data_IF_929050268879
#
_entry.id   IF_929050268879
#
_cell.length_a   1.000
_cell.length_b   1.000
_cell.length_c   1.000
_cell.angle_alpha   90.00
_cell.angle_beta   90.00
_cell.angle_gamma   90.00
#
_symmetry.space_group_name_H-M   'P 1'
#
loop_
_entity.id
_entity.type
_entity.pdbx_description
1 polymer ?
#
# COMPACT_ATOMS: atom_id res chain seq x y z
N UNK A 1 -38.81 -54.20 -26.47
CA UNK A 1 -38.81 -53.31 -24.90
C UNK A 1 -37.33 -52.12 -25.15
N UNK A 2 -37.44 -51.52 -25.16
CA UNK A 2 -36.30 -50.57 -25.36
C UNK A 2 -36.51 -49.18 -24.02
N UNK A 3 -35.44 -49.30 -23.25
CA UNK A 3 -35.73 -48.68 -21.54
C UNK A 3 -34.94 -47.18 -21.58
N UNK A 4 -35.52 -46.23 -22.24
CA UNK A 4 -34.87 -44.54 -22.16
C UNK A 4 -34.44 -44.85 -20.67
N UNK A 5 -33.05 -44.73 -20.56
CA UNK A 5 -32.78 -44.05 -19.14
C UNK A 5 -32.60 -42.45 -19.47
N UNK A 6 -33.70 -41.90 -18.75
CA UNK A 6 -33.87 -39.87 -18.79
C UNK A 6 -32.58 -39.92 -17.84
N UNK A 7 -31.41 -38.97 -18.61
CA UNK A 7 -30.46 -38.80 -17.30
C UNK A 7 -31.39 -37.23 -16.77
N UNK A 8 -31.27 -36.77 -15.55
CA UNK A 8 -31.52 -35.94 -14.62
C UNK A 8 -30.18 -35.09 -14.79
N UNK A 9 -30.39 -33.90 -15.53
CA UNK A 9 -28.94 -32.49 -14.88
C UNK A 9 -29.48 -32.41 -13.86
N UNK A 10 -28.89 -32.12 -12.77
CA UNK A 10 -29.00 -31.54 -11.52
C UNK A 10 -28.18 -30.44 -11.38
N UNK A 11 -29.40 -29.30 -12.26
CA UNK A 11 -29.01 -27.61 -11.84
C UNK A 11 -28.44 -27.54 -10.25
N UNK A 12 -27.01 -27.57 -10.38
CA UNK A 12 -26.49 -26.72 -8.84
C UNK A 12 -26.77 -24.84 -9.13
N UNK A 13 -27.55 -24.74 -8.02
CA UNK A 13 -27.62 -23.19 -8.02
C UNK A 13 -26.22 -22.87 -8.10
N UNK A 14 -25.95 -21.95 -8.76
CA UNK A 14 -24.74 -20.92 -8.35
C UNK A 14 -25.74 -20.01 -7.51
N UNK A 15 -24.70 -19.81 -6.63
CA UNK A 15 -24.77 -18.83 -5.24
C UNK A 15 -23.92 -17.57 -5.21
N UNK A 16 -24.82 -16.88 -6.40
CA UNK A 16 -24.06 -15.73 -6.62
C UNK A 16 -23.81 -15.01 -5.03
N UNK A 17 -22.61 -14.99 -4.80
CA UNK A 17 -22.17 -14.43 -3.23
C UNK A 17 -22.39 -12.62 -3.52
N UNK A 18 -23.75 -12.38 -2.70
CA UNK A 18 -23.76 -10.71 -3.05
C UNK A 18 -22.15 -10.27 -2.90
N UNK A 19 -21.91 -9.29 -3.67
CA UNK A 19 -20.76 -8.12 -3.64
C UNK A 19 -21.00 -7.56 -2.01
N UNK A 20 -19.75 -7.80 -1.63
CA UNK A 20 -19.46 -7.03 -0.22
C UNK A 20 -19.65 -5.25 -0.77
N UNK A 21 -20.92 -4.59 0.22
CA UNK A 21 -20.73 -3.02 -0.06
C UNK A 21 -19.82 -2.37 1.69
N UNK A 22 -19.26 -1.59 1.30
CA UNK A 22 -18.47 -0.70 2.52
C UNK A 22 -18.89 0.74 2.48
N UNK A 23 -19.48 1.06 3.17
CA UNK A 23 -18.96 2.53 3.11
C UNK A 23 -17.87 3.65 3.00
N UNK A 24 -17.37 4.72 2.70
CA UNK A 24 -16.56 5.18 2.73
C UNK A 24 -15.56 5.19 3.81
N UNK A 25 -15.66 4.67 4.80
CA UNK A 25 -14.76 4.54 5.76
C UNK A 25 -14.60 2.94 5.87
N UNK A 26 -14.68 1.83 5.32
CA UNK A 26 -14.71 0.31 5.22
C UNK A 26 -15.39 0.11 6.15
N UNK A 27 -16.46 0.29 6.72
CA UNK A 27 -17.11 -0.15 7.90
C UNK A 27 -17.35 -2.03 8.26
N UNK A 28 -17.23 -2.55 9.05
CA UNK A 28 -17.90 -3.74 8.83
C UNK A 28 -16.62 -4.60 7.78
N UNK A 29 -16.01 -4.52 7.34
CA UNK A 29 -14.45 -5.00 7.08
C UNK A 29 -13.76 -5.24 8.59
N UNK A 30 -13.11 -6.26 8.59
CA UNK A 30 -12.26 -6.70 9.55
C UNK A 30 -10.81 -6.80 9.00
N UNK A 31 -9.84 -6.03 10.26
CA UNK A 31 -8.39 -5.92 10.03
C UNK A 31 -7.57 -7.31 10.73
N UNK A 32 -8.44 -7.41 12.18
CA UNK A 32 -7.81 -8.85 12.37
C UNK A 32 -7.60 -8.33 14.17
N UNK A 33 -7.57 -7.12 13.85
CA UNK A 33 -7.21 -6.24 14.98
C UNK A 33 -8.14 -5.47 15.70
N UNK A 34 -8.27 -4.76 17.05
CA UNK A 34 -9.18 -3.79 16.99
C UNK A 34 -8.46 -2.37 16.57
N UNK A 35 -9.24 -1.64 15.65
CA UNK A 35 -8.90 -0.85 14.61
C UNK A 35 -9.40 0.56 16.04
N UNK A 36 -8.23 1.50 16.48
CA UNK A 36 -8.12 2.82 16.90
C UNK A 36 -8.14 4.03 16.02
N UNK A 37 -8.76 5.41 16.69
CA UNK A 37 -9.42 6.26 16.34
C UNK A 37 -8.15 7.36 16.39
N UNK A 38 -7.38 8.03 15.97
CA UNK A 38 -6.78 9.21 16.08
C UNK A 38 -7.33 10.68 15.46
N UNK A 39 -7.80 11.33 16.48
CA UNK A 39 -8.59 12.94 16.33
C UNK A 39 -7.41 13.50 16.13
N UNK A 40 -7.56 14.83 14.78
CA UNK A 40 -7.16 15.95 14.48
C UNK A 40 -7.22 17.21 14.34
N UNK A 41 -6.35 18.36 13.80
CA UNK A 41 -7.04 19.01 13.07
C UNK A 41 -5.53 18.77 11.78
N UNK A 42 -5.99 19.03 10.63
CA UNK A 42 -5.24 18.95 9.85
C UNK A 42 -5.92 19.90 8.44
N UNK A 43 -5.01 21.01 7.66
CA UNK A 43 -5.94 21.91 6.70
C UNK A 43 -6.97 22.75 7.30
N UNK A 44 -6.78 22.98 8.55
CA UNK A 44 -7.90 23.35 9.09
C UNK A 44 -9.13 22.71 9.07
N UNK A 45 -9.39 21.79 9.43
CA UNK A 45 -10.77 20.86 9.35
C UNK A 45 -10.14 19.59 10.45
N UNK A 46 -11.45 19.04 10.90
CA UNK A 46 -11.03 17.97 11.85
C UNK A 46 -10.91 16.74 11.20
N UNK A 47 -10.28 15.80 11.15
CA UNK A 47 -9.72 14.56 10.48
C UNK A 47 -9.50 13.66 11.49
N UNK A 48 -9.36 12.25 11.21
CA UNK A 48 -9.56 10.92 11.74
C UNK A 48 -8.40 10.32 10.98
N UNK A 49 -7.83 9.75 11.43
CA UNK A 49 -6.74 8.51 11.18
C UNK A 49 -7.57 7.53 11.97
N UNK A 50 -7.85 6.14 11.06
CA UNK A 50 -7.90 5.12 11.88
C UNK A 50 -6.43 4.45 11.62
N UNK A 51 -6.08 3.57 12.85
CA UNK A 51 -4.84 2.78 12.84
C UNK A 51 -5.11 1.70 13.94
N UNK A 52 -3.89 0.39 13.32
CA UNK A 52 -4.02 -1.04 14.17
C UNK A 52 -2.58 -0.70 15.13
N UNK A 53 -2.42 -1.07 16.60
CA UNK A 53 -1.77 -0.64 17.51
C UNK A 53 -1.63 -1.46 18.07
N UNK A 54 -0.78 -3.07 17.58
CA UNK A 54 -1.08 -4.48 18.10
C UNK A 54 0.61 -4.37 19.19
N UNK A 55 0.22 -5.33 20.49
CA UNK A 55 1.59 -5.37 21.28
C UNK A 55 2.03 -5.88 20.66
N UNK A 56 3.35 -6.40 21.08
CA UNK A 56 4.43 -7.67 21.17
C UNK A 56 3.52 -8.79 21.70
N UNK A 57 3.68 -9.99 21.01
CA UNK A 57 3.09 -11.27 21.54
C UNK A 57 3.29 -11.64 22.64
N UNK A 58 4.72 -11.27 23.02
CA UNK A 58 5.44 -11.82 24.31
C UNK A 58 5.60 -10.57 25.61
N UNK A 59 6.86 -10.80 26.38
CA UNK A 59 6.57 -9.60 27.58
C UNK A 59 8.19 -8.91 26.83
N UNK A 60 9.14 -9.63 25.89
CA UNK A 60 10.02 -8.68 25.39
C UNK A 60 9.85 -7.77 24.77
N UNK A 61 9.97 -7.18 24.63
CA UNK A 61 10.17 -5.48 23.70
C UNK A 61 11.65 -5.22 22.56
N UNK A 62 11.01 -5.80 21.42
CA UNK A 62 12.85 -5.31 20.57
C UNK A 62 12.19 -4.24 19.91
N UNK A 63 11.17 -3.09 20.16
CA UNK A 63 11.55 -2.06 19.20
C UNK A 63 10.24 -1.86 18.79
N UNK A 64 9.54 -1.03 18.29
CA UNK A 64 8.21 -0.15 17.55
C UNK A 64 8.69 -0.46 15.83
N UNK A 65 8.06 -0.96 14.84
CA UNK A 65 7.95 -0.93 13.94
C UNK A 65 6.43 -0.05 13.18
N UNK A 66 6.67 1.08 12.61
CA UNK A 66 5.43 1.28 11.76
C UNK A 66 4.97 1.02 10.05
N UNK A 67 3.83 0.63 9.59
CA UNK A 67 3.67 0.08 8.50
C UNK A 67 3.11 0.79 8.06
N UNK A 68 3.15 1.41 6.73
CA UNK A 68 2.76 2.31 5.49
C UNK A 68 2.22 1.53 4.39
N UNK A 69 1.01 1.19 4.53
CA UNK A 69 0.11 0.64 3.05
C UNK A 69 0.69 1.57 2.02
N UNK A 70 0.36 0.69 0.75
CA UNK A 70 -0.02 1.02 -0.67
C UNK A 70 -1.02 1.92 -1.00
N UNK A 71 -1.23 2.33 -2.08
CA UNK A 71 -2.69 2.72 -3.04
C UNK A 71 -3.38 2.12 -2.64
N UNK A 72 -3.69 1.12 -2.93
CA UNK A 72 -4.96 0.44 -2.75
C UNK A 72 -4.62 -1.11 -1.95
N UNK A 73 -4.36 -0.51 -1.14
CA UNK A 73 -3.99 -1.36 -0.18
C UNK A 73 -4.79 -0.64 1.87
N UNK A 74 -5.09 -1.15 2.12
CA UNK A 74 -5.35 -0.47 4.13
C UNK A 74 -4.17 -1.36 4.76
N UNK A 75 -4.10 -0.60 6.10
CA UNK A 75 -3.52 -1.18 7.28
C UNK A 75 -3.66 -2.45 7.52
N UNK A 76 -4.98 -3.46 6.93
CA UNK A 76 -5.12 -4.30 7.28
C UNK A 76 -4.11 -5.54 6.26
N UNK A 77 -4.19 -5.03 4.91
CA UNK A 77 -3.37 -6.15 3.99
C UNK A 77 -1.93 -6.16 4.72
N UNK A 78 -1.46 -5.66 6.06
CA UNK A 78 -0.02 -6.01 6.64
C UNK A 78 -0.26 -7.02 7.69
N UNK A 79 -1.53 -7.91 7.77
CA UNK A 79 -1.94 -8.87 8.45
C UNK A 79 -0.63 -9.95 9.19
N UNK A 80 -0.49 -10.55 7.69
CA UNK A 80 0.74 -11.68 8.06
C UNK A 80 1.86 -10.88 9.12
N UNK A 81 2.18 -9.71 8.07
CA UNK A 81 3.91 -9.19 8.76
C UNK A 81 3.08 -8.51 10.13
N UNK A 82 2.11 -7.92 10.41
CA UNK A 82 1.61 -7.68 12.36
C UNK A 82 2.03 -8.85 12.71
N UNK A 83 1.34 -9.98 12.37
CA UNK A 83 1.74 -10.82 13.17
C UNK A 83 2.96 -11.21 13.34
N UNK A 84 3.91 -11.48 12.25
CA UNK A 84 5.40 -11.96 12.28
C UNK A 84 6.17 -11.37 13.11
N UNK A 85 5.62 -9.84 13.25
CA UNK A 85 6.36 -8.56 13.86
C UNK A 85 6.40 -8.76 15.32
N UNK A 86 4.81 -8.69 15.66
CA UNK A 86 4.44 -9.07 17.06
C UNK A 86 4.85 -10.33 17.39
N UNK A 87 4.72 -11.48 17.18
CA UNK A 87 5.73 -12.60 17.50
C UNK A 87 6.85 -12.28 17.98
N UNK A 88 7.36 -11.80 16.92
CA UNK A 88 8.90 -11.03 17.29
C UNK A 88 9.27 -10.27 18.21
N UNK A 89 8.18 -9.92 18.99
CA UNK A 89 8.39 -8.78 19.97
C UNK A 89 8.54 -7.64 19.80
N UNK A 90 7.83 -6.75 18.72
CA UNK A 90 7.92 -5.92 18.27
C UNK A 90 6.26 -5.00 18.36
N UNK A 91 6.19 -3.81 18.63
CA UNK A 91 5.30 -3.11 18.80
C UNK A 91 4.85 -2.93 17.20
N UNK A 92 3.64 -3.05 16.88
CA UNK A 92 3.31 -2.27 15.55
C UNK A 92 2.38 -1.53 15.15
N UNK A 93 2.64 -0.29 14.59
CA UNK A 93 1.47 1.11 14.44
C UNK A 93 1.19 0.55 12.54
N UNK A 94 0.26 0.55 12.50
CA UNK A 94 -0.23 0.66 11.00
C UNK A 94 -1.26 1.36 10.80
N UNK A 95 -1.43 2.67 10.25
CA UNK A 95 -2.07 3.39 10.10
C UNK A 95 -2.85 2.84 8.81
N UNK A 96 -4.24 3.42 8.61
CA UNK A 96 -4.74 4.05 6.85
C UNK A 96 -4.39 5.69 6.95
N UNK A 97 -3.99 5.82 6.26
CA UNK A 97 -3.45 7.23 5.79
C UNK A 97 -5.36 7.83 5.55
N UNK A 98 -4.83 9.22 5.76
CA UNK A 98 -6.24 10.36 5.33
C UNK A 98 -6.07 10.23 3.99
N UNK A 99 -7.64 9.93 3.52
CA UNK A 99 -8.22 9.73 2.41
C UNK A 99 -8.37 8.11 2.16
N UNK A 100 -7.66 7.49 2.69
CA UNK A 100 -7.85 5.65 2.37
C UNK A 100 -8.70 5.31 3.61
N UNK A 101 -9.58 3.96 3.04
CA UNK A 101 -9.64 2.93 4.12
C UNK A 101 -10.59 3.35 5.19
N UNK A 102 -10.34 3.40 6.63
CA UNK A 102 -11.25 3.68 7.58
C UNK A 102 -10.64 5.65 8.02
N UNK A 103 -9.81 5.77 7.26
CA UNK A 103 -9.76 7.22 7.72
C UNK A 103 -10.49 8.48 7.23
N UNK A 104 -10.53 9.42 7.30
CA UNK A 104 -11.40 10.34 6.97
C UNK A 104 -10.80 10.61 5.30
N UNK A 105 -12.09 11.00 5.02
CA UNK A 105 -11.67 11.39 3.20
C UNK A 105 -12.61 12.84 3.03
N UNK A 106 -11.61 13.76 3.44
CA UNK A 106 -11.74 14.94 3.37
C UNK A 106 -12.16 15.81 1.88
N UNK A 107 -13.36 16.32 1.51
CA UNK A 107 -13.22 16.70 -0.36
C UNK A 107 -12.24 17.83 -0.37
N UNK A 108 -12.03 19.04 0.52
CA UNK A 108 -11.37 19.78 0.23
C UNK A 108 -9.95 19.57 1.39
N UNK A 109 -9.07 18.84 0.41
CA UNK A 109 -7.59 18.96 0.63
C UNK A 109 -6.33 18.72 0.26
N UNK A 110 -5.38 19.22 0.37
CA UNK A 110 -4.20 19.18 -0.50
C UNK A 110 -3.07 18.28 -0.09
N UNK A 111 -3.41 16.73 -0.81
CA UNK A 111 -2.69 15.70 -0.72
C UNK A 111 -1.10 15.91 -0.76
N UNK A 112 -0.66 15.63 -0.06
CA UNK A 112 1.05 15.88 -0.78
C UNK A 112 1.59 14.65 0.46
N UNK A 113 3.08 14.30 -0.15
CA UNK A 113 3.51 13.09 0.93
C UNK A 113 3.88 14.23 1.93
N UNK A 114 5.10 15.52 1.84
CA UNK A 114 5.08 15.67 3.18
C UNK A 114 3.69 16.21 3.92
N UNK A 115 2.58 16.38 3.89
CA UNK A 115 1.19 16.67 4.70
C UNK A 115 0.94 14.85 5.15
N UNK A 116 1.18 13.93 4.08
CA UNK A 116 0.96 12.81 4.72
C UNK A 116 1.57 12.42 5.96
N UNK A 117 3.26 12.47 5.69
CA UNK A 117 4.58 12.44 6.53
C UNK A 117 4.13 13.28 7.89
N UNK A 118 3.92 14.54 8.48
CA UNK A 118 3.31 14.99 8.68
C UNK A 118 2.25 15.08 9.50
N UNK A 119 0.97 13.75 8.84
CA UNK A 119 -0.21 13.52 9.85
C UNK A 119 0.59 11.97 10.56
N UNK A 120 1.01 11.56 9.70
CA UNK A 120 1.70 10.02 10.03
C UNK A 120 2.70 10.36 11.53
N UNK A 121 3.28 11.48 11.32
CA UNK A 121 4.22 12.40 12.89
C UNK A 121 3.31 12.17 13.88
N UNK A 122 2.02 13.49 13.19
CA UNK A 122 1.28 13.85 14.40
C UNK A 122 0.48 12.24 15.11
N UNK A 123 0.27 11.70 14.66
CA UNK A 123 -0.16 10.24 14.81
C UNK A 123 0.83 9.54 15.78
N UNK A 124 2.25 9.53 15.99
CA UNK A 124 3.31 9.11 16.40
C UNK A 124 3.47 9.76 17.58
N UNK A 125 3.14 11.11 17.87
CA UNK A 125 3.19 12.20 18.92
C UNK A 125 2.21 11.77 19.53
N UNK A 126 1.15 11.62 19.16
CA UNK A 126 -0.13 11.41 20.36
C UNK A 126 0.05 9.64 20.74
N UNK A 127 1.09 8.77 20.31
CA UNK A 127 1.35 7.20 21.37
C UNK A 127 2.75 7.20 21.76
N UNK A 128 3.19 9.41 22.08
CA UNK A 128 4.41 9.25 23.12
C UNK A 128 5.66 8.27 22.34
N UNK A 129 5.44 8.06 20.93
CA UNK A 129 7.04 7.81 19.86
C UNK A 129 7.53 8.54 19.33
N UNK A 130 7.20 9.97 19.39
CA UNK A 130 7.95 11.03 18.65
C UNK A 130 9.63 10.99 19.20
N UNK A 131 10.12 11.01 20.69
CA UNK A 131 11.15 10.91 20.63
C UNK A 131 11.70 9.63 20.64
N UNK A 132 10.88 8.41 20.49
CA UNK A 132 11.29 7.20 20.41
C UNK A 132 11.86 6.83 18.83
N UNK A 133 13.13 5.89 18.32
CA UNK A 133 13.26 5.60 17.20
C UNK A 133 12.50 4.67 16.82
N UNK A 134 11.91 4.39 15.83
CA UNK A 134 11.29 3.81 15.10
C UNK A 134 11.53 2.78 13.77
N UNK A 135 11.07 1.51 13.54
CA UNK A 135 11.59 1.59 12.57
C UNK A 135 10.27 1.41 11.22
N UNK A 136 10.89 1.95 10.51
CA UNK A 136 9.44 2.37 9.19
C UNK A 136 9.69 1.88 7.81
N UNK A 137 8.41 0.71 7.70
CA UNK A 137 8.07 0.36 6.84
C UNK A 137 7.37 0.98 5.53
N UNK A 138 7.36 1.05 4.52
CA UNK A 138 6.68 1.46 3.52
C UNK A 138 6.35 0.48 2.34
N UNK A 139 5.07 0.29 1.60
CA UNK A 139 5.03 -0.50 0.70
C UNK A 139 4.45 0.56 -0.31
N UNK A 140 4.63 0.66 -1.77
CA UNK A 140 4.14 1.46 -2.79
C UNK A 140 4.16 2.86 -2.75
N UNK A 141 2.88 3.13 -2.97
CA UNK A 141 2.94 4.72 -2.46
C UNK A 141 2.80 5.08 -1.24
N UNK A 142 2.86 4.04 -0.05
CA UNK A 142 3.65 3.87 1.37
C UNK A 142 5.18 3.96 1.68
N UNK A 143 5.62 3.58 0.44
CA UNK A 143 7.19 3.63 0.09
C UNK A 143 7.77 5.19 -0.15
N UNK A 144 7.17 6.01 -0.90
CA UNK A 144 7.11 6.90 -0.87
C UNK A 144 7.18 8.13 -0.27
N UNK A 145 5.95 7.77 0.71
CA UNK A 145 5.87 8.53 1.70
C UNK A 145 6.36 7.69 3.16
N UNK A 146 7.31 7.07 3.15
CA UNK A 146 8.28 6.70 3.93
C UNK A 146 9.60 7.06 3.55
N UNK A 147 10.06 7.16 2.59
CA UNK A 147 11.30 7.74 1.86
C UNK A 147 11.03 9.68 2.31
N UNK A 148 10.11 10.15 2.06
CA UNK A 148 9.47 11.84 2.69
C UNK A 148 9.80 11.70 4.19
N UNK A 149 8.82 10.68 4.74
CA UNK A 149 9.14 10.61 6.00
C UNK A 149 10.40 10.31 6.67
N UNK A 150 11.27 9.84 6.21
CA UNK A 150 12.44 9.57 6.91
C UNK A 150 13.32 11.31 5.72
N UNK A 151 13.20 11.80 4.81
CA UNK A 151 13.57 13.00 4.96
C UNK A 151 13.20 14.37 5.93
N UNK A 152 12.26 14.31 6.24
CA UNK A 152 11.21 14.80 7.14
C UNK A 152 12.19 14.84 8.69
N UNK A 153 12.03 13.13 9.22
CA UNK A 153 12.00 13.14 10.89
C UNK A 153 13.32 12.21 10.46
N UNK A 154 14.43 12.15 10.43
CA UNK A 154 15.49 11.37 10.81
C UNK A 154 15.95 10.77 11.69
N UNK A 155 15.64 11.80 12.55
CA UNK A 155 16.09 11.69 14.15
C UNK A 155 15.05 10.89 14.46
N UNK A 156 13.31 10.36 14.18
CA UNK A 156 12.64 9.80 14.81
C UNK A 156 12.84 7.84 14.32
N UNK A 157 13.87 7.92 13.03
CA UNK A 157 14.10 6.70 12.83
C UNK A 157 15.11 5.83 12.79
N UNK A 158 15.24 4.54 13.61
CA UNK A 158 16.28 3.57 13.52
C UNK A 158 16.60 2.94 11.82
N UNK A 159 15.53 2.60 11.50
CA UNK A 159 15.87 1.70 10.19
C UNK A 159 14.32 2.43 9.32
N UNK A 160 14.69 2.44 7.84
CA UNK A 160 13.71 2.46 6.81
C UNK A 160 13.69 1.02 5.92
N UNK A 161 12.44 0.36 5.66
CA UNK A 161 12.14 -0.58 4.78
C UNK A 161 11.28 -0.65 3.48
N UNK A 162 11.73 -0.03 2.58
CA UNK A 162 11.21 0.18 0.79
C UNK A 162 10.85 -1.10 -0.03
N UNK A 163 9.48 -1.53 0.41
CA UNK A 163 8.76 -2.20 -0.30
C UNK A 163 8.21 -2.14 -1.76
N UNK A 164 8.93 -2.73 -2.82
CA UNK A 164 8.04 -2.58 -4.05
C UNK A 164 7.75 -0.46 -4.43
N UNK A 165 8.96 0.03 -3.51
CA UNK A 165 8.35 1.51 -3.28
C UNK A 165 7.69 2.03 -5.00
N UNK A 166 6.84 2.99 -5.26
CA UNK A 166 6.80 3.46 -6.91
C UNK A 166 7.48 4.69 -6.68
N UNK A 167 7.43 5.89 -7.68
CA UNK A 167 8.18 6.77 -7.73
C UNK A 167 9.58 6.95 -7.85
N UNK A 168 10.31 5.38 -7.80
CA UNK A 168 11.57 5.25 -8.37
C UNK A 168 11.97 5.83 -9.91
N UNK A 169 10.95 6.27 -10.89
CA UNK A 169 11.01 6.75 -11.86
C UNK A 169 9.83 8.38 -11.97
N UNK A 170 10.46 8.87 -12.76
CA UNK A 170 9.94 10.21 -12.96
C UNK A 170 8.90 9.99 -14.25
N UNK A 171 7.60 9.38 -14.17
CA UNK A 171 6.83 9.34 -15.48
C UNK A 171 6.40 10.81 -16.50
N UNK A 172 6.53 11.48 -15.55
CA UNK A 172 6.32 12.88 -16.28
C UNK A 172 7.42 12.84 -17.39
N UNK A 173 8.57 13.08 -16.60
CA UNK A 173 10.02 13.44 -17.34
C UNK A 173 10.34 12.46 -18.48
N UNK A 174 9.79 11.40 -18.27
CA UNK A 174 9.68 9.97 -19.30
C UNK A 174 8.92 10.40 -20.39
N UNK A 175 7.63 11.23 -20.17
CA UNK A 175 6.76 11.47 -21.13
C UNK A 175 5.71 11.09 -21.27
N UNK A 176 5.21 10.32 -20.31
CA UNK A 176 3.73 9.86 -19.80
C UNK A 176 2.88 11.59 -19.65
N UNK A 177 1.73 10.88 -20.36
CA UNK A 177 0.69 12.05 -20.59
C UNK A 177 0.26 12.47 -19.22
N UNK A 178 0.04 13.66 -18.73
CA UNK A 178 -0.46 14.33 -17.89
C UNK A 178 -2.20 13.93 -17.75
N UNK A 179 -2.39 13.53 -16.41
CA UNK A 179 -4.36 13.56 -16.59
C UNK A 179 -4.49 14.60 -15.21
N UNK A 180 -5.62 15.06 -15.89
CA UNK A 180 -5.94 15.87 -14.73
C UNK A 180 -6.97 14.99 -13.72
N UNK A 181 -7.25 15.70 -12.29
CA UNK A 181 -8.08 15.34 -11.35
C UNK A 181 -9.88 14.84 -11.63
N UNK A 182 -10.14 15.74 -12.45
CA UNK A 182 -11.59 15.54 -13.10
C UNK A 182 -11.38 14.01 -13.47
N UNK A 183 -9.83 13.51 -14.53
CA UNK A 183 -10.10 12.80 -15.52
C UNK A 183 -9.65 11.47 -14.36
N UNK A 184 -8.80 11.68 -13.67
CA UNK A 184 -8.53 10.27 -12.69
C UNK A 184 -9.98 10.00 -11.97
N UNK A 185 -10.76 10.62 -11.84
CA UNK A 185 -11.99 10.79 -10.52
C UNK A 185 -13.35 10.17 -11.86
N UNK A 186 -13.14 10.87 -12.84
CA UNK A 186 -14.06 10.23 -14.04
C UNK A 186 -13.71 8.68 -14.02
N UNK A 187 -12.31 8.44 -14.11
CA UNK A 187 -11.66 6.65 -14.14
C UNK A 187 -12.15 6.14 -12.82
N UNK A 188 -11.88 6.52 -11.69
CA UNK A 188 -12.12 5.75 -10.50
C UNK A 188 -13.54 5.59 -10.50
N UNK A 189 -14.08 6.17 -10.80
CA UNK A 189 -15.61 6.11 -10.75
C UNK A 189 -16.50 4.80 -11.64
N UNK A 190 -15.44 4.91 -12.27
CA UNK A 190 -15.42 3.19 -13.25
C UNK A 190 -14.71 1.81 -12.34
N UNK A 191 -14.11 2.16 -11.47
CA UNK A 191 -13.72 1.07 -10.73
C UNK A 191 -14.85 -0.33 -10.66
N UNK A 192 -14.73 -1.60 -10.95
CA UNK A 192 -15.13 -2.72 -10.39
C UNK A 192 -14.59 -3.48 -10.02
N UNK A 193 -14.68 -4.71 -8.83
CA UNK A 193 -14.45 -6.13 -8.61
C UNK A 193 -13.24 -6.38 -9.61
N UNK A 194 -13.77 -6.87 -11.05
CA UNK A 194 -13.13 -7.21 -12.21
C UNK A 194 -11.94 -6.39 -12.69
N UNK A 195 -12.21 -5.28 -12.66
CA UNK A 195 -11.24 -3.84 -13.00
C UNK A 195 -10.08 -4.20 -12.03
N UNK A 196 -10.63 -4.22 -10.66
CA UNK A 196 -9.30 -4.31 -9.72
C UNK A 196 -8.62 -5.34 -9.87
N UNK A 197 -9.16 -6.77 -10.21
CA UNK A 197 -8.88 -7.86 -9.78
C UNK A 197 -8.16 -8.42 -10.99
N UNK A 198 -8.27 -7.60 -12.35
CA UNK A 198 -7.76 -7.80 -13.28
C UNK A 198 -6.22 -7.11 -13.43
N UNK A 199 -6.42 -5.74 -12.80
CA UNK A 199 -5.45 -4.70 -12.99
C UNK A 199 -4.23 -5.44 -11.61
N UNK A 200 -4.50 -6.07 -10.47
CA UNK A 200 -3.91 -6.75 -9.62
C UNK A 200 -3.31 -8.14 -10.41
N UNK A 201 -3.92 -8.49 -11.05
CA UNK A 201 -3.03 -10.20 -11.82
C UNK A 201 -1.95 -9.87 -12.76
N UNK A 202 -2.14 -8.34 -13.75
CA UNK A 202 -1.67 -8.58 -14.48
C UNK A 202 -0.26 -7.83 -14.11
N UNK A 203 -0.64 -6.93 -13.16
CA UNK A 203 0.34 -5.61 -12.38
C UNK A 203 1.22 -6.38 -11.38
N UNK A 204 0.07 -6.74 -10.70
CA UNK A 204 0.67 -6.74 -9.24
C UNK A 204 1.35 -8.16 -8.76
N UNK A 205 0.68 -9.48 -9.45
CA UNK A 205 1.13 -10.77 -9.36
C UNK A 205 1.32 -11.66 -10.55
N UNK A 206 1.81 -11.03 -11.37
CA UNK A 206 2.28 -11.36 -12.72
C UNK A 206 1.57 -12.60 -13.43
N UNK A 207 0.30 -12.50 -13.59
CA UNK A 207 -0.54 -12.97 -13.90
C UNK A 207 -1.05 -14.20 -13.68
N UNK A 208 -0.58 -14.41 -11.71
CA UNK A 208 -0.36 -15.53 -11.32
C UNK A 208 -1.76 -15.05 -10.18
N UNK A 209 -3.15 -15.65 -10.11
CA UNK A 209 -4.15 -15.16 -9.07
C UNK A 209 -3.98 -16.46 -7.61
N UNK A 210 -3.92 -16.49 -6.85
CA UNK A 210 -4.36 -17.21 -5.51
C UNK A 210 -5.56 -16.57 -4.88
N UNK A 211 -6.64 -17.84 -4.09
CA UNK A 211 -7.48 -16.86 -3.67
C UNK A 211 -7.44 -16.59 -2.27
N UNK A 212 -5.68 -16.69 -1.60
CA UNK A 212 -5.79 -15.69 -0.44
C UNK A 212 -5.57 -13.99 -1.47
N UNK A 213 -5.58 -13.67 -1.86
CA UNK A 213 -5.55 -12.08 -2.69
C UNK A 213 -6.88 -11.57 -3.29
N UNK A 214 -8.34 -12.44 -3.07
CA UNK A 214 -9.18 -12.32 -3.74
C UNK A 214 -9.96 -11.52 -2.34
N UNK A 215 -10.00 -11.44 -0.77
CA UNK A 215 -10.01 -10.53 0.23
C UNK A 215 -9.63 -9.32 -0.03
N UNK A 216 -8.47 -8.88 -0.26
CA UNK A 216 -8.13 -7.60 -0.41
C UNK A 216 -9.12 -7.21 -1.91
N UNK A 217 -9.07 -7.55 -3.04
CA UNK A 217 -9.52 -7.38 -4.15
C UNK A 217 -11.52 -7.07 -4.02
N UNK A 218 -11.76 -7.72 -3.39
CA UNK A 218 -13.23 -7.86 -2.70
C UNK A 218 -13.01 -6.39 -1.54
N UNK A 219 -12.31 -6.13 -0.96
CA UNK A 219 -12.22 -4.89 0.26
C UNK A 219 -12.21 -4.07 -0.51
N UNK A 220 -11.18 -3.26 -1.58
CA UNK A 220 -11.02 -2.21 -2.40
C UNK A 220 -12.60 -2.28 -3.29
N UNK A 221 -13.19 -3.04 -3.78
CA UNK A 221 -14.39 -3.49 -5.08
C UNK A 221 -15.52 -2.71 -3.83
N UNK A 222 -15.61 -3.51 -2.86
CA UNK A 222 -16.68 -2.91 -1.61
C UNK A 222 -16.72 -1.74 -1.36
N UNK A 223 -15.73 -0.88 -1.17
CA UNK A 223 -15.81 0.62 -1.17
C UNK A 223 -16.63 1.08 -2.52
N UNK A 224 -16.00 0.78 -3.55
CA UNK A 224 -16.81 1.52 -4.49
C UNK A 224 -17.96 1.19 -5.23
N UNK A 225 -18.54 0.07 -4.58
CA UNK A 225 -19.72 -0.49 -4.43
C UNK A 225 -20.69 -0.49 -3.54
N UNK A 226 -20.49 0.44 -2.68
CA UNK A 226 -21.25 0.74 -1.45
C UNK A 226 -21.83 2.16 -1.71
N UNK A 227 -22.23 2.86 -0.56
CA UNK A 227 -22.71 4.24 -0.47
C UNK A 227 -21.63 5.38 -0.81
N UNK A 228 -20.62 5.05 -0.19
CA UNK A 228 -19.19 5.49 0.09
C UNK A 228 -18.90 6.05 -1.28
N UNK A 229 -19.17 5.49 -2.91
CA UNK A 229 -18.97 4.97 -3.71
C UNK A 229 -17.86 6.82 -4.35
N UNK A 230 -18.68 7.99 -4.28
CA UNK A 230 -17.79 8.94 -4.63
C UNK A 230 -16.53 9.30 -4.08
N UNK A 231 -16.87 9.88 -2.66
CA UNK A 231 -16.00 10.10 -1.70
C UNK A 231 -14.74 9.42 -1.51
N UNK A 232 -14.67 7.76 -1.59
CA UNK A 232 -13.43 7.29 -2.16
C UNK A 232 -12.62 7.58 -3.76
N UNK A 233 -13.66 7.44 -4.43
CA UNK A 233 -13.34 7.67 -6.09
C UNK A 233 -12.36 9.16 -6.03
N UNK A 234 -13.30 10.02 -5.54
CA UNK A 234 -12.19 11.50 -5.43
C UNK A 234 -11.29 11.53 -4.75
N UNK A 235 -11.22 10.63 -3.10
CA UNK A 235 -9.97 10.88 -2.36
C UNK A 235 -8.76 9.93 -3.52
N UNK A 236 -9.33 8.71 -4.71
CA UNK A 236 -8.65 7.95 -4.75
C UNK A 236 -7.23 8.92 -6.25
N UNK A 237 -8.49 9.69 -6.62
CA UNK A 237 -8.19 10.19 -7.68
C UNK A 237 -7.23 11.86 -6.91
N UNK A 238 -7.47 12.00 -6.32
CA UNK A 238 -6.40 13.01 -5.59
C UNK A 238 -5.02 12.89 -5.20
N UNK A 239 -5.31 11.64 -4.75
CA UNK A 239 -3.61 10.68 -4.52
C UNK A 239 -3.35 9.62 -5.27
N UNK A 240 -3.99 9.96 -6.56
CA UNK A 240 -3.36 9.70 -7.85
C UNK A 240 -2.43 10.42 -8.72
N UNK A 241 -3.01 12.00 -8.37
CA UNK A 241 -2.18 12.94 -8.54
C UNK A 241 -1.16 13.34 -8.05
N UNK A 242 -1.64 13.41 -6.86
CA UNK A 242 -0.35 13.45 -5.66
C UNK A 242 1.22 12.43 -6.47
N UNK A 243 0.42 10.69 -6.48
CA UNK A 243 1.31 10.01 -6.59
C UNK A 243 2.56 10.41 -7.87
N UNK A 244 1.32 10.54 -9.11
CA UNK A 244 2.11 10.87 -10.39
C UNK A 244 3.22 12.55 -10.08
N UNK A 245 2.72 13.21 -9.31
CA UNK A 245 3.28 14.36 -9.92
C UNK A 245 4.45 14.60 -8.52
N UNK A 246 4.71 13.94 -7.87
CA UNK A 246 5.90 13.89 -6.39
C UNK A 246 6.93 12.73 -6.32
N UNK A 247 7.15 12.58 -8.11
CA UNK A 247 8.07 11.36 -7.35
C UNK A 247 9.53 11.34 -6.64
N UNK A 248 9.97 10.51 -5.86
CA UNK A 248 10.57 10.27 -4.75
C UNK A 248 12.27 10.03 -5.28
N UNK A 249 12.23 9.53 -6.62
CA UNK A 249 13.54 9.52 -7.16
C UNK A 249 14.92 10.60 -6.89
N UNK A 250 14.28 12.09 -7.19
CA UNK A 250 15.39 12.85 -6.84
C UNK A 250 16.03 12.48 -5.45
N UNK A 251 15.37 12.65 -4.23
CA UNK A 251 15.54 12.74 -3.23
C UNK A 251 16.12 11.68 -2.22
N UNK A 252 16.20 10.59 -3.08
CA UNK A 252 16.76 9.49 -2.63
C UNK A 252 18.17 9.69 -2.18
N UNK A 253 18.71 10.33 -3.32
CA UNK A 253 20.44 10.77 -1.99
C UNK A 253 20.82 11.33 -0.84
N UNK A 254 19.18 12.28 -0.84
CA UNK A 254 18.96 12.87 0.55
C UNK A 254 19.05 12.37 1.56
N UNK A 255 18.84 10.57 1.93
CA UNK A 255 18.01 9.81 3.06
C UNK A 255 19.85 9.41 3.57
N UNK A 256 19.60 9.69 4.60
CA UNK A 256 20.63 9.25 5.71
C UNK A 256 20.30 8.46 7.12
N UNK A 257 19.17 7.72 7.13
CA UNK A 257 18.30 6.57 7.72
C UNK A 257 18.85 5.33 6.91
N UNK A 258 19.93 4.28 7.61
CA UNK A 258 19.98 3.39 7.35
C UNK A 258 18.71 2.45 6.50
N UNK A 259 19.18 2.33 5.35
CA UNK A 259 17.58 1.76 4.16
C UNK A 259 17.68 0.00 3.21
N UNK A 260 16.43 -0.60 3.46
CA UNK A 260 17.02 -1.45 3.17
C UNK A 260 15.47 -1.82 2.12
N UNK A 261 15.75 -1.60 0.52
CA UNK A 261 15.36 -1.65 -0.32
C UNK A 261 14.60 -3.27 -0.62
N UNK A 262 13.42 -3.73 -0.79
CA UNK A 262 12.73 -5.24 -1.03
C UNK A 262 12.00 -5.07 -2.27
N UNK A 263 12.76 -5.77 -3.23
CA UNK A 263 12.17 -5.51 -4.41
C UNK A 263 11.72 -6.75 -5.05
N UNK A 264 10.46 -6.99 -5.19
CA UNK A 264 10.41 -8.42 -6.22
C UNK A 264 10.32 -7.62 -7.74
N UNK A 265 10.87 -8.72 -8.41
CA UNK A 265 11.66 -8.47 -9.95
C UNK A 265 10.84 -8.65 -11.00
N UNK A 266 9.22 -9.44 -10.78
CA UNK A 266 8.43 -9.36 -11.84
C UNK A 266 7.77 -8.04 -11.62
N UNK A 267 7.75 -7.07 -10.75
CA UNK A 267 6.95 -5.74 -10.83
C UNK A 267 6.87 -4.94 -11.76
N UNK A 268 5.77 -4.08 -12.38
CA UNK A 268 5.62 -3.54 -13.68
C UNK A 268 4.79 -2.65 -13.45
N UNK A 269 4.60 -2.13 -12.01
CA UNK A 269 4.01 -1.04 -11.45
C UNK A 269 4.00 0.50 -12.25
N UNK A 270 3.82 0.85 -12.68
CA UNK A 270 3.80 2.65 -13.39
C UNK A 270 2.13 3.48 -13.71
N UNK A 271 2.43 4.38 -12.85
CA UNK A 271 1.03 5.54 -12.35
C UNK A 271 1.18 5.76 -13.98
N UNK A 272 0.09 5.75 -14.77
CA UNK A 272 -0.59 6.35 -15.95
C UNK A 272 0.41 5.55 -17.05
N UNK A 273 0.29 4.74 -16.57
CA UNK A 273 1.16 3.57 -17.93
C UNK A 273 0.15 3.76 -19.05
N UNK A 274 -1.52 3.06 -18.73
CA UNK A 274 -2.49 3.55 -19.53
C UNK A 274 -2.25 4.25 -20.37
N UNK A 275 -1.45 5.53 -20.24
CA UNK A 275 -1.87 6.63 -21.07
C UNK A 275 -0.60 6.46 -22.09
N UNK A 276 0.43 5.87 -21.62
CA UNK A 276 1.93 5.94 -22.43
C UNK A 276 1.41 5.22 -24.09
N UNK A 277 2.40 6.24 -24.72
CA UNK A 277 2.39 5.68 -26.07
C UNK A 277 3.13 3.70 -25.70
N UNK A 278 3.15 2.98 -26.85
CA UNK A 278 3.28 1.76 -26.78
C UNK A 278 5.04 1.57 -26.11
N UNK A 279 6.10 2.19 -27.30
CA UNK A 279 7.18 1.91 -26.78
C UNK A 279 7.32 2.62 -25.51
N UNK A 280 7.10 3.65 -24.85
CA UNK A 280 7.44 3.75 -23.65
C UNK A 280 6.59 3.17 -22.60
N UNK A 281 5.37 2.95 -22.95
CA UNK A 281 4.78 1.71 -22.26
C UNK A 281 5.72 0.48 -21.71
N UNK A 282 6.80 0.03 -22.70
CA UNK A 282 7.42 -0.95 -22.71
C UNK A 282 8.26 -0.64 -21.75
N UNK A 283 8.61 -0.05 -21.46
CA UNK A 283 9.82 0.71 -20.63
C UNK A 283 9.58 0.90 -19.09
N UNK A 284 8.42 1.34 -18.63
CA UNK A 284 7.96 1.70 -17.35
C UNK A 284 7.88 0.30 -16.42
N UNK A 285 8.34 0.99 -15.52
CA UNK A 285 8.28 -0.28 -13.95
C UNK A 285 9.55 -1.27 -14.43
N UNK A 286 10.44 -1.05 -14.47
CA UNK A 286 11.37 -1.83 -15.06
C UNK A 286 11.80 -1.82 -13.43
N UNK A 287 11.57 -2.74 -12.37
CA UNK A 287 11.58 -2.86 -10.88
C UNK A 287 13.17 -3.43 -10.75
N UNK A 288 13.91 -4.41 -11.70
CA UNK A 288 14.96 -5.00 -11.67
C UNK A 288 15.85 -3.77 -11.62
N UNK A 289 15.54 -2.81 -12.58
CA UNK A 289 16.46 -1.68 -12.74
C UNK A 289 16.62 -0.69 -11.83
N UNK A 290 14.83 -0.38 -11.83
CA UNK A 290 14.54 0.60 -11.02
C UNK A 290 15.24 0.19 -9.08
N UNK A 291 15.12 -0.62 -8.91
CA UNK A 291 15.96 -1.27 -7.69
C UNK A 291 17.36 -0.77 -7.28
N UNK A 292 17.87 -1.52 -8.40
CA UNK A 292 19.49 -1.46 -8.44
C UNK A 292 19.90 0.17 -8.73
N UNK A 293 19.18 1.44 -9.53
CA UNK A 293 18.97 2.14 -9.17
C UNK A 293 19.24 3.06 -8.15
N UNK A 294 17.95 2.62 -7.67
CA UNK A 294 17.71 3.25 -6.25
C UNK A 294 18.90 2.46 -5.17
N UNK A 295 18.94 1.81 -5.26
CA UNK A 295 19.79 1.44 -4.14
C UNK A 295 20.82 2.12 -4.49
N UNK A 296 21.55 2.26 -5.47
CA UNK A 296 22.62 2.61 -5.60
C UNK A 296 22.97 4.25 -5.46
N UNK A 297 21.69 4.65 -5.03
CA UNK A 297 20.96 6.35 -4.81
C UNK A 297 21.56 6.46 -3.74
N UNK A 298 21.01 5.55 -2.73
CA UNK A 298 21.20 5.86 -1.22
C UNK A 298 22.17 5.52 -0.67
N UNK A 299 22.73 6.01 -0.06
CA UNK A 299 24.19 5.77 0.67
C UNK A 299 23.74 4.78 1.79
N UNK A 300 24.65 3.90 1.52
CA UNK A 300 24.55 2.44 2.75
C UNK A 300 23.52 1.44 2.47
N UNK A 301 22.44 1.64 1.37
CA UNK A 301 21.30 0.70 1.39
C UNK A 301 22.02 -0.86 0.88
N UNK A 302 21.07 -1.27 1.35
CA UNK A 302 20.96 -2.86 1.13
C UNK A 302 19.73 -2.71 0.09
N UNK A 303 20.00 -4.01 -0.85
CA UNK A 303 18.93 -4.48 -1.90
C UNK A 303 18.79 -6.01 -1.41
N UNK A 304 18.01 -6.19 -1.22
CA UNK A 304 16.89 -7.59 -1.13
C UNK A 304 16.22 -7.65 -2.39
N UNK A 305 16.24 -8.70 -3.44
CA UNK A 305 15.27 -9.32 -4.31
C UNK A 305 14.52 -10.38 -4.23
N UNK A 306 13.51 -10.73 -4.77
CA UNK A 306 12.87 -11.58 -4.67
C UNK A 306 12.08 -12.10 -6.39
N UNK A 307 12.79 -12.65 -6.90
CA UNK A 307 13.47 -13.00 -8.26
C UNK A 307 11.81 -13.61 -8.93
N UNK A 308 11.00 -14.18 -8.24
CA UNK A 308 9.55 -14.46 -8.77
C UNK A 308 8.20 -14.06 -8.23
N UNK A 309 8.44 -12.82 -7.37
CA UNK A 309 7.79 -11.84 -7.13
C UNK A 309 7.26 -10.79 -7.52
N UNK A 310 6.15 -10.45 -7.42
CA UNK A 310 5.57 -8.92 -8.07
C UNK A 310 5.29 -7.64 -6.99
N UNK A 311 4.47 -6.66 -7.40
CA UNK A 311 4.78 -5.74 -6.50
C UNK A 311 4.34 -5.82 -5.09
N UNK A 312 3.65 -6.50 -4.70
CA UNK A 312 3.30 -7.26 -3.00
C UNK A 312 4.22 -8.07 -2.51
N UNK A 313 5.30 -8.51 -2.60
CA UNK A 313 5.83 -9.88 -1.80
C UNK A 313 5.22 -10.46 -0.43
N UNK A 314 4.55 -9.16 0.29
CA UNK A 314 4.34 -9.17 1.63
C UNK A 314 3.26 -10.18 1.67
N UNK A 315 2.37 -10.14 0.67
CA UNK A 315 0.84 -10.83 0.08
C UNK A 315 1.41 -12.00 -0.70
N UNK A 316 2.16 -12.05 -1.45
CA UNK A 316 2.33 -13.19 -2.39
C UNK A 316 2.97 -13.80 -1.42
N UNK A 317 4.11 -14.17 -0.76
CA UNK A 317 4.59 -14.83 -0.03
C UNK A 317 5.22 -14.33 1.28
N UNK A 318 4.34 -14.39 2.13
CA UNK A 318 4.20 -13.40 3.90
C UNK A 318 5.44 -14.17 4.93
N UNK A 319 5.38 -15.24 4.26
CA UNK A 319 6.17 -15.91 5.36
C UNK A 319 8.00 -16.10 5.00
N UNK A 320 8.01 -15.74 3.61
CA UNK A 320 9.60 -15.33 2.82
C UNK A 320 9.70 -13.78 3.18
N UNK A 321 9.09 -13.35 3.06
CA UNK A 321 9.16 -11.78 2.76
C UNK A 321 9.50 -11.25 4.42
N UNK A 322 8.33 -11.84 5.31
CA UNK A 322 8.46 -11.36 6.70
C UNK A 322 9.93 -12.09 7.58
N UNK A 323 10.27 -12.97 7.00
CA UNK A 323 11.96 -13.95 7.62
C UNK A 323 13.15 -12.71 6.84
N UNK A 324 12.79 -11.90 5.43
CA UNK A 324 13.78 -11.32 5.06
C UNK A 324 13.38 -9.53 5.87
N UNK A 325 12.39 -9.90 6.04
CA UNK A 325 12.06 -7.87 7.03
C UNK A 325 12.68 -8.60 8.57
N UNK A 326 12.35 -9.15 8.83
CA UNK A 326 13.11 -10.04 10.36
C UNK A 326 14.36 -9.73 10.32
N UNK A 327 15.00 -10.52 9.18
CA UNK A 327 16.62 -9.99 9.26
C UNK A 327 17.19 -8.86 9.50
N UNK A 328 16.44 -7.76 8.61
CA UNK A 328 16.92 -6.68 7.90
C UNK A 328 16.86 -5.80 9.03
N UNK A 329 15.36 -5.63 10.03
CA UNK A 329 15.82 -5.11 11.55
C UNK A 329 16.37 -5.73 12.61
N UNK A 330 16.79 -6.34 12.29
CA UNK A 330 17.92 -7.04 13.22
C UNK A 330 19.74 -7.03 13.12
N UNK A 331 19.78 -6.54 11.80
CA UNK A 331 20.79 -6.63 11.23
C UNK A 331 21.42 -4.92 11.12
N UNK A 332 20.53 -3.87 11.48
CA UNK A 332 20.72 -2.22 11.50
C UNK A 332 20.80 -2.06 12.62
#
# INVERSE_FOLDING_TARGET
MRILAAALLACLPLTAFAADTYDARLQGFDYGWPVKTFSFESQRQPLEMAYLDVPPAGTVMAGTVVLLHGKNFCAGTWRDTIKALSNAGYRVIAPDQVGFCKSSKPQRYQYSFGQLAANTEALLAHLDLDTTRVDLVGHSMGGMLAARFALMYPQQLRQLALVNPIGLEDWKAKGVPWRSVDAWYANELKTSFDSIRKYQLDVYYSGEWKPEYEQWARMQAGMYAGPGKEAVAWSQALTSDMVFNQPVVYELPGLRVPTTLFIGQKDRTAIGRDLAPPALKATLGDYPALGKAAAAAIPGAVLVTFDDLGHSPQVQAPERFNAALLKALNEG
#
